data_IF_909750672214
#
_entry.id   IF_909750672214
#
_cell.length_a   1.000
_cell.length_b   1.000
_cell.length_c   1.000
_cell.angle_alpha   90.00
_cell.angle_beta   90.00
_cell.angle_gamma   90.00
#
_symmetry.space_group_name_H-M   'P 1'
#
loop_
_entity.id
_entity.type
_entity.pdbx_description
1 polymer ?
#
# COMPACT_ATOMS: atom_id res chain seq x y z
N UNK A 1 -0.36 -10.77 3.73
CA UNK A 1 -0.85 -10.55 5.60
C UNK A 1 -2.00 -11.35 5.86
N UNK A 2 -3.29 -11.05 5.48
CA UNK A 2 -4.11 -12.53 6.21
C UNK A 2 -3.95 -13.55 6.23
N UNK A 3 -3.16 -14.33 5.29
CA UNK A 3 -2.75 -15.85 4.91
C UNK A 3 -2.06 -16.12 6.49
N UNK A 4 -1.12 -15.48 6.64
CA UNK A 4 -0.21 -15.68 7.78
C UNK A 4 -0.98 -15.70 9.09
N UNK A 5 -2.10 -14.51 9.08
CA UNK A 5 -2.44 -14.73 10.36
C UNK A 5 -3.53 -15.32 10.79
N UNK A 6 -3.76 -16.57 9.35
CA UNK A 6 -4.89 -17.50 9.83
C UNK A 6 -4.31 -18.75 9.70
N UNK A 7 -2.99 -19.15 9.54
CA UNK A 7 -1.49 -19.73 10.03
C UNK A 7 -1.25 -19.75 11.25
N UNK A 8 -1.21 -18.58 11.76
CA UNK A 8 -1.12 -17.84 13.09
C UNK A 8 -1.79 -18.83 13.99
N UNK A 9 -3.03 -18.34 13.97
CA UNK A 9 -4.01 -18.75 14.15
C UNK A 9 -4.38 -20.37 14.63
N UNK A 10 -4.27 -20.90 14.08
CA UNK A 10 -4.52 -22.16 13.68
C UNK A 10 -3.05 -23.41 14.46
N UNK A 11 -2.16 -22.59 15.30
CA UNK A 11 -1.10 -22.91 15.30
C UNK A 11 -0.01 -23.46 14.95
N UNK A 12 -0.22 -23.59 13.07
CA UNK A 12 0.65 -23.71 12.58
C UNK A 12 2.24 -23.29 12.05
N UNK A 13 1.62 -21.96 12.88
CA UNK A 13 3.06 -21.15 12.73
C UNK A 13 3.06 -20.24 14.20
N UNK A 14 4.36 -19.42 14.76
CA UNK A 14 4.59 -19.01 16.03
C UNK A 14 3.89 -17.82 15.76
N UNK A 15 3.21 -16.98 16.57
CA UNK A 15 3.15 -15.34 16.24
C UNK A 15 4.10 -14.53 16.59
N UNK A 16 5.17 -14.81 17.00
CA UNK A 16 6.25 -14.20 16.51
C UNK A 16 7.23 -14.15 15.45
N UNK A 17 6.99 -15.24 14.83
CA UNK A 17 7.38 -15.65 13.05
C UNK A 17 6.55 -15.20 12.30
N UNK A 18 5.52 -15.34 12.77
CA UNK A 18 4.30 -14.48 11.71
C UNK A 18 4.34 -13.19 11.84
N UNK A 19 4.63 -12.20 12.90
CA UNK A 19 4.71 -10.83 13.73
C UNK A 19 6.48 -10.47 12.58
N UNK A 20 7.16 -11.08 12.63
CA UNK A 20 8.86 -11.35 12.06
C UNK A 20 8.62 -11.07 10.52
N UNK A 21 7.97 -12.35 9.97
CA UNK A 21 7.06 -12.13 8.39
C UNK A 21 7.16 -11.09 7.92
N UNK A 22 5.72 -10.58 8.48
CA UNK A 22 4.90 -9.36 8.23
C UNK A 22 6.04 -7.89 8.71
N UNK A 23 6.87 -7.99 9.61
CA UNK A 23 7.41 -6.69 9.07
C UNK A 23 8.76 -6.70 8.16
N UNK A 24 9.22 -8.01 7.57
CA UNK A 24 9.99 -8.31 6.51
C UNK A 24 9.30 -7.99 5.33
N UNK A 25 8.14 -8.09 5.27
CA UNK A 25 7.34 -8.06 3.76
C UNK A 25 6.89 -6.38 3.68
N UNK A 26 6.69 -5.40 4.94
CA UNK A 26 6.68 -3.77 4.95
C UNK A 26 7.23 -3.72 4.10
N UNK A 27 8.72 -3.73 4.19
CA UNK A 27 9.69 -3.11 3.51
C UNK A 27 9.62 -3.20 1.72
N UNK A 28 9.89 -4.42 1.69
CA UNK A 28 9.57 -4.53 -0.05
C UNK A 28 7.75 -4.02 -0.39
N UNK A 29 6.82 -3.72 0.09
CA UNK A 29 5.63 -3.45 -0.10
C UNK A 29 5.58 -1.78 -0.17
N UNK A 30 6.33 -0.93 0.75
CA UNK A 30 6.57 0.31 0.93
C UNK A 30 7.26 0.58 0.07
N UNK A 31 8.62 0.28 -0.91
CA UNK A 31 9.33 0.53 -1.61
C UNK A 31 8.57 0.55 -3.04
N UNK A 32 8.01 -0.30 -3.18
CA UNK A 32 7.22 -0.64 -4.46
C UNK A 32 5.63 0.55 -4.67
N UNK A 33 5.42 0.70 -3.43
CA UNK A 33 4.25 1.98 -3.27
C UNK A 33 4.56 2.82 -3.76
N UNK A 34 6.01 3.60 -2.80
CA UNK A 34 6.31 4.71 -3.07
C UNK A 34 6.71 5.10 -5.07
N UNK A 35 7.31 4.00 -5.00
CA UNK A 35 7.30 4.02 -6.83
C UNK A 35 6.35 3.96 -7.85
N UNK A 36 5.49 3.28 -7.37
CA UNK A 36 4.20 3.34 -8.05
C UNK A 36 3.99 4.74 -7.75
N UNK A 37 3.72 5.61 -6.91
CA UNK A 37 3.52 6.77 -6.42
C UNK A 37 4.47 7.63 -7.89
N UNK A 38 5.80 7.34 -7.19
CA UNK A 38 6.82 8.38 -8.37
C UNK A 38 6.27 8.37 -9.79
N UNK A 39 6.12 6.89 -10.14
CA UNK A 39 6.02 6.66 -11.64
C UNK A 39 4.58 7.62 -12.09
N UNK A 40 3.90 7.81 -11.37
CA UNK A 40 2.33 8.70 -11.51
C UNK A 40 2.60 10.08 -11.12
N UNK A 41 4.25 10.83 -11.37
CA UNK A 41 4.31 11.80 -10.86
C UNK A 41 3.68 12.83 -9.48
N UNK A 42 3.11 11.78 -8.51
CA UNK A 42 2.73 11.69 -7.41
C UNK A 42 3.54 11.78 -5.99
N UNK A 43 3.81 12.59 -5.04
CA UNK A 43 4.56 12.15 -4.08
C UNK A 43 4.81 10.97 -3.48
N UNK A 44 5.63 11.06 -2.34
CA UNK A 44 5.46 9.42 -1.46
C UNK A 44 5.03 9.96 -0.77
N UNK A 45 5.03 10.93 -0.07
CA UNK A 45 4.01 11.31 0.98
C UNK A 45 2.25 10.80 1.14
N UNK A 46 2.09 10.43 -0.27
CA UNK A 46 0.95 10.08 -0.69
C UNK A 46 0.66 8.51 -0.24
N UNK A 47 1.81 7.66 0.19
CA UNK A 47 1.79 6.18 0.86
C UNK A 47 1.29 6.65 2.13
N UNK A 48 1.48 7.68 2.76
CA UNK A 48 0.80 7.97 4.23
C UNK A 48 -0.28 7.58 4.36
N UNK A 49 -1.38 7.92 3.43
CA UNK A 49 -2.83 7.77 3.39
C UNK A 49 -2.78 6.08 3.63
N UNK A 50 -1.85 4.77 3.58
CA UNK A 50 -1.76 3.36 3.64
C UNK A 50 -1.70 3.54 5.08
N UNK A 51 -1.12 4.06 5.95
CA UNK A 51 -0.87 4.32 7.85
C UNK A 51 -1.90 4.61 8.43
N UNK A 52 -2.61 6.04 7.94
CA UNK A 52 -3.92 6.88 8.27
C UNK A 52 -4.77 6.09 8.14
N UNK A 53 -4.89 5.09 6.78
CA UNK A 53 -6.47 4.17 6.52
C UNK A 53 -6.48 2.84 7.84
N UNK A 54 -5.11 2.38 7.54
CA UNK A 54 -4.70 1.31 8.87
C UNK A 54 -5.31 2.12 10.54
N UNK A 55 -4.63 3.27 10.69
CA UNK A 55 -4.74 3.74 11.90
C UNK A 55 -5.99 4.00 12.45
N UNK A 56 -7.21 4.69 11.29
CA UNK A 56 -8.63 4.47 11.08
C UNK A 56 -9.06 3.25 11.64
N UNK A 57 -8.63 2.66 10.67
CA UNK A 57 -9.04 0.89 11.12
C UNK A 57 -8.85 0.15 12.38
N UNK A 58 -7.71 0.41 12.65
CA UNK A 58 -7.33 0.08 14.40
C UNK A 58 -7.53 0.83 15.53
N UNK A 59 -8.08 1.84 15.17
CA UNK A 59 -8.67 2.99 16.43
C UNK A 59 -9.71 2.66 16.78
N UNK A 60 -9.78 2.58 18.12
CA UNK A 60 -11.13 2.46 19.15
C UNK A 60 -11.86 3.59 18.80
N UNK A 61 -13.19 3.42 18.30
CA UNK A 61 -14.40 4.69 17.77
C UNK A 61 -15.14 4.68 18.70
N UNK A 62 -15.14 3.98 20.02
CA UNK A 62 -16.41 3.14 20.51
C UNK A 62 -17.09 4.53 21.78
N UNK A 63 -16.28 5.48 21.46
CA UNK A 63 -16.56 7.07 22.27
C UNK A 63 -17.41 8.07 20.82
N UNK A 64 -18.17 7.63 19.73
CA UNK A 64 -18.65 8.37 18.82
C UNK A 64 -19.89 7.93 18.78
N UNK A 65 -20.70 8.80 18.19
CA UNK A 65 -22.08 8.07 17.77
C UNK A 65 -22.09 6.62 16.60
N UNK A 66 -22.61 6.07 16.51
CA UNK A 66 -22.86 4.78 15.70
C UNK A 66 -22.62 5.11 13.95
N UNK A 67 -23.43 5.69 14.00
CA UNK A 67 -22.82 6.62 12.55
C UNK A 67 -21.72 6.70 12.19
N UNK A 68 -21.19 7.46 12.84
CA UNK A 68 -19.84 8.30 13.12
C UNK A 68 -18.41 6.85 12.85
N UNK A 69 -18.72 5.94 14.14
CA UNK A 69 -17.84 4.60 14.03
C UNK A 69 -17.97 3.61 12.79
N UNK A 70 -19.27 3.64 11.87
CA UNK A 70 -19.30 3.19 10.81
C UNK A 70 -18.32 3.95 10.12
N UNK A 71 -18.50 5.09 9.92
CA UNK A 71 -18.41 6.18 8.91
C UNK A 71 -16.58 6.36 8.96
N UNK A 72 -16.06 6.52 10.47
CA UNK A 72 -14.87 6.48 10.45
C UNK A 72 -13.72 5.56 10.40
N UNK A 73 -14.51 4.32 11.18
CA UNK A 73 -13.84 3.21 11.72
C UNK A 73 -13.75 2.37 10.35
N UNK A 74 -14.78 2.31 9.29
CA UNK A 74 -14.89 1.26 8.30
C UNK A 74 -15.33 2.03 6.97
N UNK A 75 -15.70 3.23 6.59
CA UNK A 75 -16.02 3.78 5.51
C UNK A 75 -15.22 4.31 4.83
N UNK A 76 -14.18 5.39 5.71
CA UNK A 76 -12.90 6.26 4.82
C UNK A 76 -12.11 5.43 5.18
N UNK A 77 -11.75 4.46 5.81
CA UNK A 77 -10.18 3.70 5.56
C UNK A 77 -10.72 2.62 4.28
N UNK A 78 -11.83 2.17 3.81
CA UNK A 78 -11.66 1.36 2.71
C UNK A 78 -12.12 1.82 1.76
N UNK A 79 -12.39 3.22 1.33
CA UNK A 79 -12.45 4.30 0.44
C UNK A 79 -11.01 3.99 -0.22
N UNK A 80 -10.28 4.70 0.92
CA UNK A 80 -8.76 5.03 0.53
C UNK A 80 -7.74 3.57 0.06
N UNK A 81 -8.14 2.54 1.10
CA UNK A 81 -7.69 1.12 0.50
C UNK A 81 -7.98 0.95 -1.14
N UNK A 82 -9.15 1.09 -0.98
CA UNK A 82 -9.79 0.93 -2.79
C UNK A 82 -9.19 1.80 -4.06
N UNK A 83 -9.73 3.38 -3.53
CA UNK A 83 -8.75 3.98 -4.13
C UNK A 83 -7.63 3.94 -4.33
N UNK A 84 -6.57 3.63 -3.62
CA UNK A 84 -5.02 3.45 -3.88
C UNK A 84 -4.68 1.98 -4.30
N UNK A 85 -5.51 1.15 -4.35
CA UNK A 85 -5.57 -0.16 -4.81
C UNK A 85 -5.41 0.13 -6.55
N UNK A 86 -6.85 1.11 -6.88
CA UNK A 86 -7.35 1.12 -8.37
C UNK A 86 -5.44 1.97 -8.61
N UNK A 87 -5.48 3.63 -7.99
CA UNK A 87 -4.64 4.07 -8.57
C UNK A 87 -3.37 4.04 -8.42
N UNK A 88 -2.90 3.03 -7.92
CA UNK A 88 -1.44 2.03 -8.09
C UNK A 88 -1.53 1.15 -8.36
N UNK A 89 -2.72 -0.25 -8.55
CA UNK A 89 -2.66 -1.59 -9.31
C UNK A 89 -2.78 -1.30 -10.85
N UNK A 90 -4.17 -0.72 -11.20
CA UNK A 90 -4.77 -0.81 -12.32
C UNK A 90 -4.78 0.13 -13.27
N UNK A 91 -4.46 1.37 -13.01
CA UNK A 91 -4.14 2.42 -14.40
C UNK A 91 -2.30 2.22 -14.51
N UNK A 92 -2.21 2.94 -15.70
CA UNK A 92 -0.38 2.85 -16.18
C UNK A 92 -0.05 3.90 -15.17
N UNK A 93 1.30 4.51 -15.43
CA UNK A 93 1.91 5.25 -14.79
C UNK A 93 2.02 6.20 -15.80
N UNK A 94 2.72 7.89 -15.39
CA UNK A 94 2.66 9.24 -16.25
C UNK A 94 3.53 8.86 -17.41
N UNK A 95 3.31 8.64 -18.89
CA UNK A 95 4.27 8.09 -19.77
C UNK A 95 5.29 9.85 -20.22
N UNK A 96 6.27 9.48 -20.12
CA UNK A 96 7.54 10.65 -21.04
C UNK A 96 8.28 11.09 -19.08
N UNK A 97 9.07 11.98 -19.00
CA UNK A 97 9.53 12.64 -18.27
C UNK A 97 8.74 13.15 -17.14
N UNK A 98 9.09 13.06 -15.82
CA UNK A 98 7.96 12.89 -14.58
C UNK A 98 9.36 13.62 -13.62
N UNK A 99 8.37 14.47 -12.51
CA UNK A 99 9.03 15.36 -11.86
C UNK A 99 10.48 14.60 -11.08
N UNK A 100 10.26 13.52 -10.80
CA UNK A 100 11.15 12.19 -10.25
C UNK A 100 12.30 12.00 -10.82
N UNK A 101 12.31 12.06 -12.62
CA UNK A 101 13.24 11.33 -13.19
C UNK A 101 13.01 11.58 -14.74
N UNK A 102 14.22 11.32 -15.97
CA UNK A 102 13.85 11.67 -17.10
C UNK A 102 13.29 10.15 -17.77
N UNK A 103 13.28 10.48 -18.75
CA UNK A 103 12.45 9.03 -19.51
C UNK A 103 13.14 7.74 -19.57
N UNK A 104 12.40 6.53 -19.35
CA UNK A 104 12.72 5.39 -19.37
C UNK A 104 13.32 5.22 -20.86
N UNK A 105 14.57 5.23 -20.78
CA UNK A 105 15.38 4.55 -21.89
C UNK A 105 15.15 3.12 -22.50
N UNK A 106 14.70 2.99 -23.72
CA UNK A 106 14.30 2.07 -24.72
C UNK A 106 15.24 1.15 -24.35
N UNK A 107 15.19 -0.39 -24.11
CA UNK A 107 15.87 -1.37 -23.83
C UNK A 107 16.82 -1.81 -25.46
N UNK A 108 17.54 -1.49 -25.26
CA UNK A 108 18.62 -2.02 -26.74
C UNK A 108 18.40 -3.49 -27.04
N UNK A 109 17.60 -4.07 -27.53
CA UNK A 109 17.50 -5.79 -27.68
C UNK A 109 18.87 -6.18 -28.78
N UNK A 110 19.46 -5.81 -29.58
CA UNK A 110 20.47 -5.49 -30.59
C UNK A 110 21.46 -4.74 -30.36
N UNK A 111 22.85 -5.34 -30.23
CA UNK A 111 24.04 -4.38 -29.98
C UNK A 111 24.32 -4.00 -31.45
N UNK A 112 23.96 -3.11 -31.80
CA UNK A 112 24.53 -2.53 -33.38
C UNK A 112 25.72 -3.23 -33.95
N UNK A 113 25.19 -3.42 -35.18
CA UNK A 113 26.76 -4.62 -35.39
C UNK A 113 27.47 -2.96 -36.31
#
# INVERSE_FOLDING_TARGET
>A
MSALFTLAGSNLLNLQTAAFIIVCLLWPTAAVVVKRLHDRGKSGLWALLMVLAWMLLAGNWSMLPQVWQWGVGRFVPTLIIVMMLIDLGAFVGTQGENKFGKETQDVRWKADA
#
